data_IF_068502829356
#
_entry.id   IF_068502829356
#
_cell.length_a   1.000
_cell.length_b   1.000
_cell.length_c   1.000
_cell.angle_alpha   90.00
_cell.angle_beta   90.00
_cell.angle_gamma   90.00
#
_symmetry.space_group_name_H-M   'P 1'
#
loop_
_entity.id
_entity.type
_entity.pdbx_description
1 polymer ?
#
# COMPACT_ATOMS: atom_id res chain seq x y z
N UNK A 1 18.00 21.15 15.82
CA UNK A 1 16.30 20.27 16.22
C UNK A 1 16.34 18.73 15.78
N UNK A 2 14.91 18.52 16.46
CA UNK A 2 14.76 17.23 15.88
C UNK A 2 14.85 16.73 14.63
N UNK A 3 15.23 15.28 14.22
CA UNK A 3 15.99 15.17 12.81
C UNK A 3 17.03 15.98 12.31
N UNK A 4 18.04 16.76 12.76
CA UNK A 4 18.83 17.66 12.21
C UNK A 4 20.44 16.29 12.30
N UNK A 5 20.89 16.58 11.05
CA UNK A 5 21.76 15.72 11.16
C UNK A 5 23.48 16.74 11.93
N UNK A 6 24.13 16.40 12.69
CA UNK A 6 26.00 16.63 12.77
C UNK A 6 26.31 15.75 12.38
N UNK A 7 27.25 16.20 11.59
CA UNK A 7 28.94 15.20 11.30
C UNK A 7 30.09 16.03 11.39
N UNK A 8 30.36 15.08 11.90
CA UNK A 8 32.48 15.36 12.33
C UNK A 8 32.99 14.91 11.51
N UNK A 9 33.80 14.92 10.71
CA UNK A 9 35.04 14.50 9.94
C UNK A 9 36.48 15.10 10.89
N UNK A 10 36.87 13.64 11.70
CA UNK A 10 37.31 13.88 12.74
C UNK A 10 39.09 14.13 12.29
N UNK A 11 39.54 13.65 11.51
CA UNK A 11 40.66 13.76 10.41
C UNK A 11 40.96 15.11 9.80
N UNK A 12 40.32 15.97 9.52
CA UNK A 12 40.44 17.10 9.19
C UNK A 12 39.72 18.11 10.17
N UNK A 13 39.36 17.96 11.27
CA UNK A 13 38.80 18.57 12.36
C UNK A 13 37.42 20.03 12.02
N UNK A 14 36.48 19.09 10.70
CA UNK A 14 35.65 19.67 10.48
C UNK A 14 34.15 19.36 11.18
N UNK A 15 33.35 20.22 11.20
CA UNK A 15 31.86 19.36 11.45
C UNK A 15 31.25 20.49 10.36
N UNK A 16 30.24 19.83 9.30
CA UNK A 16 29.30 19.75 9.15
C UNK A 16 27.99 19.66 10.02
N UNK A 17 26.97 21.12 9.53
CA UNK A 17 25.74 21.35 9.81
C UNK A 17 24.89 20.60 9.26
N UNK A 18 23.29 20.49 9.44
CA UNK A 18 22.23 19.61 8.56
C UNK A 18 22.64 20.02 7.14
N UNK A 19 22.35 21.29 7.07
CA UNK A 19 22.29 21.79 5.36
C UNK A 19 23.60 21.43 4.74
N UNK A 20 24.88 22.00 5.28
CA UNK A 20 26.19 21.45 4.50
C UNK A 20 26.81 19.91 4.56
N UNK A 21 25.99 19.16 5.12
CA UNK A 21 25.82 17.64 5.18
C UNK A 21 25.16 17.66 3.74
N UNK A 22 23.81 17.98 3.59
CA UNK A 22 22.72 17.82 2.46
C UNK A 22 23.82 18.33 0.74
N UNK A 23 24.18 19.58 1.40
CA UNK A 23 24.69 20.24 0.06
C UNK A 23 25.87 19.28 -0.27
N UNK A 24 26.36 18.30 0.56
CA UNK A 24 27.80 17.57 0.27
C UNK A 24 27.32 16.84 -0.29
N UNK A 25 26.67 15.78 0.50
CA UNK A 25 26.12 14.73 -0.30
C UNK A 25 25.62 14.84 -1.58
N UNK A 26 24.58 16.28 -2.11
CA UNK A 26 23.85 16.46 -3.35
C UNK A 26 25.14 16.63 -4.59
N UNK A 27 26.44 16.61 -4.37
CA UNK A 27 27.44 17.40 -5.42
C UNK A 27 28.23 16.43 -5.37
N UNK A 28 28.03 15.14 -4.13
CA UNK A 28 28.98 14.04 -4.84
C UNK A 28 28.07 13.20 -5.32
N UNK A 29 26.78 12.45 -5.05
CA UNK A 29 26.09 11.92 -5.29
C UNK A 29 24.75 12.54 -6.35
N UNK A 30 25.20 13.78 -7.63
CA UNK A 30 25.02 14.03 -8.88
C UNK A 30 24.07 13.31 -9.76
N UNK A 31 24.19 11.74 -10.01
CA UNK A 31 24.06 10.59 -10.93
C UNK A 31 22.52 10.04 -10.01
N UNK A 32 21.33 10.49 -9.65
CA UNK A 32 20.37 9.57 -9.41
C UNK A 32 19.90 9.99 -10.71
N UNK A 33 19.80 9.44 -11.46
CA UNK A 33 19.66 8.46 -12.70
C UNK A 33 17.77 7.97 -12.83
N UNK A 34 16.75 7.81 -11.18
CA UNK A 34 15.98 7.02 -11.46
C UNK A 34 14.93 7.64 -11.59
N UNK A 35 14.09 7.79 -12.32
CA UNK A 35 13.06 8.32 -13.10
C UNK A 35 11.60 8.06 -11.93
N UNK A 36 10.69 9.22 -11.86
CA UNK A 36 9.56 8.94 -10.90
C UNK A 36 8.63 9.11 -12.05
N UNK A 37 8.00 8.02 -11.90
CA UNK A 37 6.91 8.03 -13.31
C UNK A 37 5.62 7.95 -12.21
N UNK A 38 4.69 8.98 -13.25
CA UNK A 38 4.12 9.25 -12.29
C UNK A 38 2.38 8.56 -13.04
N UNK A 39 1.60 7.58 -12.07
CA UNK A 39 0.64 6.35 -12.43
C UNK A 39 -0.18 6.97 -13.07
N UNK A 40 -0.74 8.02 -11.84
CA UNK A 40 -2.49 8.68 -12.26
C UNK A 40 -2.45 9.42 -13.96
N UNK A 41 -1.13 10.16 -14.12
CA UNK A 41 -1.39 10.27 -15.21
C UNK A 41 -1.62 9.24 -16.45
N UNK A 42 -1.36 8.28 -16.15
CA UNK A 42 -1.06 6.63 -17.49
C UNK A 42 -2.24 6.21 -17.11
N UNK A 43 -2.89 6.37 -16.31
CA UNK A 43 -4.50 4.95 -15.96
C UNK A 43 -5.30 6.17 -15.85
N UNK A 44 -5.67 7.20 -15.90
CA UNK A 44 -6.83 8.35 -15.53
C UNK A 44 -7.67 8.08 -16.68
N UNK A 45 -8.63 7.50 -16.09
CA UNK A 45 -10.36 7.33 -17.38
C UNK A 45 -10.99 8.52 -17.11
N UNK A 46 -11.26 9.27 -18.19
CA UNK A 46 -12.11 10.25 -18.10
C UNK A 46 -13.90 9.58 -18.65
N UNK A 47 -14.61 9.96 -17.54
CA UNK A 47 -16.06 9.60 -17.76
C UNK A 47 -16.47 8.55 -17.18
N UNK A 48 -16.00 7.27 -17.26
CA UNK A 48 -16.45 6.26 -16.37
C UNK A 48 -16.54 6.03 -14.79
N UNK A 49 -18.48 6.54 -14.48
CA UNK A 49 -18.63 6.29 -13.56
C UNK A 49 -19.51 4.84 -13.03
N UNK A 50 -19.27 3.84 -13.21
CA UNK A 50 -19.87 2.62 -12.32
C UNK A 50 -20.45 3.19 -10.90
N UNK A 51 -21.82 3.32 -10.76
CA UNK A 51 -22.25 3.48 -9.82
C UNK A 51 -22.78 2.61 -9.03
N UNK A 52 -22.42 1.28 -8.24
CA UNK A 52 -23.61 0.54 -7.93
C UNK A 52 -24.68 1.15 -6.81
N UNK A 53 -25.72 1.57 -6.93
CA UNK A 53 -26.89 1.74 -5.71
C UNK A 53 -27.73 0.65 -5.32
N UNK A 54 -28.72 1.30 -4.50
CA UNK A 54 -29.36 -0.21 -3.50
C UNK A 54 -28.77 -0.87 -3.20
N UNK A 55 -29.89 -2.25 -3.61
CA UNK A 55 -29.61 -3.42 -3.06
C UNK A 55 -28.46 -3.90 -3.61
N UNK A 56 -28.02 -4.10 -4.95
CA UNK A 56 -26.71 -4.09 -5.57
C UNK A 56 -25.56 -3.96 -5.09
N UNK A 57 -25.13 -2.05 -4.53
CA UNK A 57 -24.38 -1.86 -3.60
C UNK A 57 -24.11 -2.87 -2.12
N UNK A 58 -25.68 -2.88 -1.47
CA UNK A 58 -25.40 -3.56 -0.32
C UNK A 58 -25.47 -5.45 -0.59
N UNK A 59 -25.78 -5.35 -1.27
CA UNK A 59 -25.27 -7.53 -1.63
C UNK A 59 -23.42 -7.45 -1.77
N UNK A 60 -23.44 -6.58 -2.62
CA UNK A 60 -21.40 -6.49 -2.92
C UNK A 60 -20.60 -6.17 -1.67
N UNK A 61 -20.97 -4.91 -1.22
CA UNK A 61 -20.89 -5.09 0.14
C UNK A 61 -21.09 -5.84 1.37
N UNK A 62 -21.71 -6.68 1.76
CA UNK A 62 -22.05 -8.06 2.22
C UNK A 62 -21.30 -9.04 1.98
N UNK A 63 -20.87 -9.33 -0.04
CA UNK A 63 -20.04 -10.32 -0.15
C UNK A 63 -18.47 -9.79 0.06
N UNK A 64 -18.33 -8.67 0.06
CA UNK A 64 -16.64 -8.00 0.57
C UNK A 64 -16.92 -8.11 1.97
N UNK A 65 -17.71 -8.38 2.79
CA UNK A 65 -17.73 -8.31 4.28
C UNK A 65 -17.43 -7.45 4.51
N UNK A 66 -17.92 -6.04 3.95
CA UNK A 66 -18.19 -4.59 4.58
C UNK A 66 -19.48 -4.00 5.31
N UNK A 67 -18.38 -4.02 6.61
CA UNK A 67 -19.77 -3.56 8.01
C UNK A 67 -19.57 -1.65 7.53
N UNK A 68 -20.70 -1.51 8.47
CA UNK A 68 -21.12 0.23 8.10
C UNK A 68 -19.57 0.75 8.58
N UNK A 69 -19.26 0.17 9.80
CA UNK A 69 -18.22 0.98 10.12
C UNK A 69 -16.68 1.16 9.74
N UNK A 70 -16.70 -0.23 8.67
CA UNK A 70 -15.89 -0.09 7.58
C UNK A 70 -15.92 1.03 7.03
N UNK A 71 -17.36 1.28 6.08
CA UNK A 71 -17.72 2.44 5.12
C UNK A 71 -17.39 3.94 5.86
N UNK A 72 -17.75 4.09 7.27
CA UNK A 72 -17.92 5.42 7.91
C UNK A 72 -16.05 5.46 8.38
N UNK A 73 -15.68 4.87 8.97
CA UNK A 73 -14.61 5.11 9.54
C UNK A 73 -12.84 4.74 8.87
N UNK A 74 -12.96 4.05 7.64
CA UNK A 74 -11.94 3.57 6.89
C UNK A 74 -12.25 4.51 5.82
N UNK A 75 -13.37 3.50 4.89
CA UNK A 75 -13.32 4.18 3.08
C UNK A 75 -13.92 5.51 3.09
N UNK A 76 -14.62 6.03 4.02
CA UNK A 76 -15.01 7.67 3.87
C UNK A 76 -14.05 8.52 4.31
N UNK A 77 -13.11 8.48 5.45
CA UNK A 77 -11.73 8.94 5.60
C UNK A 77 -10.82 9.25 4.36
N UNK A 78 -10.49 7.99 4.02
CA UNK A 78 -9.37 7.79 2.91
C UNK A 78 -9.74 8.24 1.30
N UNK A 79 -11.40 8.17 1.53
CA UNK A 79 -11.67 9.07 0.36
C UNK A 79 -11.94 10.50 0.29
N UNK A 80 -12.24 10.85 1.05
CA UNK A 80 -12.14 12.29 1.36
C UNK A 80 -10.41 13.12 1.89
N UNK A 81 -10.11 12.67 2.92
CA UNK A 81 -8.70 13.17 3.07
C UNK A 81 -7.27 12.65 2.37
N UNK A 82 -7.37 11.62 1.64
CA UNK A 82 -6.40 11.19 1.40
C UNK A 82 -5.60 10.74 2.01
N UNK A 83 -6.19 9.99 3.68
CA UNK A 83 -4.95 9.54 4.41
C UNK A 83 -5.89 8.18 4.74
N UNK A 84 -4.38 7.63 5.88
CA UNK A 84 -4.72 5.95 6.14
C UNK A 84 -5.80 6.82 7.10
N UNK A 85 -6.72 5.88 7.67
CA UNK A 85 -7.73 5.87 8.60
C UNK A 85 -6.93 5.60 10.09
N UNK A 86 -7.58 6.50 10.99
CA UNK A 86 -7.28 6.29 12.32
C UNK A 86 -8.15 5.12 13.00
N UNK A 87 -7.31 4.16 14.07
CA UNK A 87 -8.31 3.45 14.36
C UNK A 87 -7.60 2.68 15.36
N UNK A 88 -7.81 1.87 16.40
CA UNK A 88 -7.58 0.98 17.45
C UNK A 88 -7.28 -0.26 16.55
N UNK A 89 -6.11 -1.30 16.91
CA UNK A 89 -5.49 -2.17 16.03
C UNK A 89 -6.14 -3.37 16.91
N UNK A 90 -6.77 -4.20 16.34
CA UNK A 90 -7.62 -5.73 17.48
C UNK A 90 -9.16 -5.47 17.86
N UNK A 91 -9.46 -6.56 17.81
CA UNK A 91 -10.83 -6.93 17.65
C UNK A 91 -11.33 -7.91 19.21
N UNK A 92 -11.39 -7.06 20.19
CA UNK A 92 -11.79 -8.46 21.55
C UNK A 92 -13.27 -8.82 21.37
N UNK A 93 -13.78 -8.47 19.93
CA UNK A 93 -15.19 -9.26 19.77
C UNK A 93 -15.49 -10.78 20.15
N UNK A 94 -16.18 -11.31 20.99
CA UNK A 94 -16.39 -12.89 20.65
C UNK A 94 -16.85 -13.36 19.48
N UNK A 95 -16.01 -14.67 18.92
CA UNK A 95 -16.65 -15.29 17.64
C UNK A 95 -17.77 -15.86 17.77
N UNK A 96 -18.69 -15.25 16.92
CA UNK A 96 -20.13 -15.95 16.36
C UNK A 96 -20.15 -16.90 15.88
N UNK A 97 -19.60 -18.09 16.65
CA UNK A 97 -19.23 -19.17 15.63
C UNK A 97 -20.63 -19.90 15.44
N UNK A 98 -21.97 -19.60 15.85
CA UNK A 98 -23.31 -19.97 15.10
C UNK A 98 -23.83 -19.03 14.59
N UNK A 99 -23.33 -18.16 13.89
CA UNK A 99 -23.96 -16.48 13.10
C UNK A 99 -23.41 -17.49 11.92
N UNK A 100 -25.28 -17.49 10.83
CA UNK A 100 -25.67 -17.20 10.11
C UNK A 100 -24.79 -16.27 8.47
N UNK A 101 -23.90 -15.35 9.74
CA UNK A 101 -23.82 -14.22 8.79
C UNK A 101 -22.13 -14.59 8.53
N UNK A 102 -21.90 -14.67 6.98
CA UNK A 102 -20.59 -14.38 6.51
C UNK A 102 -19.40 -13.39 6.90
N UNK A 103 -18.87 -14.29 7.36
CA UNK A 103 -17.44 -13.42 7.62
C UNK A 103 -16.08 -13.52 6.92
N UNK A 104 -15.65 -12.55 6.52
CA UNK A 104 -14.28 -13.16 6.13
C UNK A 104 -13.16 -14.07 6.96
N UNK A 105 -12.46 -14.71 6.31
CA UNK A 105 -11.21 -15.50 7.30
C UNK A 105 -10.32 -15.06 7.84
N UNK A 106 -9.80 -13.23 7.49
CA UNK A 106 -9.49 -12.73 8.08
C UNK A 106 -9.67 -12.12 8.86
N UNK A 107 -10.96 -12.20 9.37
CA UNK A 107 -11.61 -12.01 10.86
C UNK A 107 -11.67 -12.87 11.61
N UNK A 108 -11.29 -14.00 11.96
CA UNK A 108 -10.95 -15.00 12.80
C UNK A 108 -9.46 -14.76 12.95
N UNK A 109 -8.99 -14.37 12.73
CA UNK A 109 -7.19 -14.01 13.10
C UNK A 109 -7.23 -13.17 13.89
N UNK A 110 -6.67 -12.49 15.41
CA UNK A 110 -6.80 -12.09 16.29
C UNK A 110 -5.06 -11.68 17.13
N UNK A 111 -5.31 -10.36 17.62
CA UNK A 111 -3.91 -10.26 18.21
C UNK A 111 -4.06 -10.51 19.41
N UNK A 112 -3.05 -11.06 20.60
CA UNK A 112 -3.24 -11.40 21.46
C UNK A 112 -2.28 -10.37 22.31
N UNK A 113 -2.02 -9.40 22.02
CA UNK A 113 -1.03 -8.21 22.39
C UNK A 113 -2.08 -6.61 21.93
N UNK A 114 -1.47 -5.76 23.11
CA UNK A 114 -2.02 -4.37 22.40
C UNK A 114 -0.47 -3.90 21.84
N UNK A 115 -0.64 -3.46 20.44
CA UNK A 115 0.12 -2.66 20.04
C UNK A 115 -0.27 -1.32 19.96
N UNK A 116 0.74 -0.24 19.50
CA UNK A 116 0.24 1.23 19.44
C UNK A 116 -0.14 1.20 17.41
N UNK A 117 -1.40 2.15 17.74
CA UNK A 117 -2.14 2.56 16.32
C UNK A 117 -1.19 3.38 15.78
N UNK A 118 -0.83 4.70 16.61
CA UNK A 118 -0.39 5.09 15.49
C UNK A 118 1.17 5.64 16.47
N UNK A 119 2.13 5.88 15.98
CA UNK A 119 3.84 6.58 16.34
C UNK A 119 3.55 7.57 16.56
N UNK A 120 3.77 8.69 18.20
CA UNK A 120 4.19 9.85 17.83
C UNK A 120 4.52 10.75 16.94
N UNK A 121 3.99 11.50 15.85
CA UNK A 121 4.15 12.06 14.84
C UNK A 121 3.95 13.17 15.13
N UNK A 122 4.69 14.37 14.51
CA UNK A 122 4.61 15.48 14.87
C UNK A 122 3.40 15.98 13.75
N UNK A 123 2.40 17.14 14.16
CA UNK A 123 1.49 17.26 12.83
C UNK A 123 2.63 17.94 11.38
N UNK A 124 3.51 18.32 11.33
CA UNK A 124 4.11 18.83 10.43
C UNK A 124 4.64 17.70 9.29
N UNK A 125 4.76 16.20 9.59
CA UNK A 125 4.77 14.75 9.66
C UNK A 125 3.95 14.28 9.02
N UNK A 126 2.78 14.32 9.99
CA UNK A 126 1.45 13.54 9.72
C UNK A 126 0.96 13.21 8.67
N UNK A 127 1.29 14.35 7.21
CA UNK A 127 1.08 14.57 5.99
C UNK A 127 1.59 13.76 5.13
N UNK A 128 2.78 13.23 5.78
CA UNK A 128 3.46 12.38 4.85
C UNK A 128 3.60 10.75 5.17
N UNK A 129 3.54 10.88 6.30
CA UNK A 129 3.20 9.21 7.31
C UNK A 129 1.73 8.97 6.98
N UNK A 130 1.16 9.21 6.71
CA UNK A 130 -0.18 9.11 6.61
C UNK A 130 -0.81 8.73 5.74
N UNK A 131 -0.05 9.73 4.44
CA UNK A 131 -0.58 9.76 3.03
C UNK A 131 -0.83 8.12 2.13
N UNK A 132 -1.25 8.01 1.77
CA UNK A 132 -2.02 7.03 0.69
C UNK A 132 -1.11 6.48 -0.37
N UNK A 133 -0.52 7.78 -1.04
CA UNK A 133 0.51 7.94 -1.61
C UNK A 133 1.34 6.46 -2.14
N UNK A 134 1.24 6.09 -2.34
CA UNK A 134 1.62 4.56 -2.99
C UNK A 134 3.04 4.36 -3.66
N UNK A 135 3.96 4.03 -3.52
CA UNK A 135 5.59 3.86 -4.34
C UNK A 135 5.54 2.68 -5.24
N UNK A 136 5.58 1.97 -5.95
CA UNK A 136 5.96 0.41 -6.57
C UNK A 136 7.67 1.00 -7.42
N UNK A 137 8.01 0.14 -7.07
CA UNK A 137 9.56 -0.26 -7.84
C UNK A 137 10.40 -1.30 -7.06
N UNK A 138 11.29 -1.85 -8.10
CA UNK A 138 11.93 -3.12 -7.16
C UNK A 138 13.32 -2.15 -6.87
N UNK A 139 13.37 -1.78 -5.62
CA UNK A 139 14.53 -1.58 -4.89
C UNK A 139 15.98 -2.35 -5.43
N UNK A 140 15.65 -3.24 -5.15
CA UNK A 140 16.75 -4.34 -5.24
C UNK A 140 17.38 -4.07 -3.93
N UNK A 141 18.96 -4.56 -3.74
CA UNK A 141 19.61 -4.34 -2.72
C UNK A 141 19.65 -2.83 -2.42
N UNK A 142 19.36 -2.11 -1.26
CA UNK A 142 19.40 -0.98 -0.84
C UNK A 142 20.67 -0.31 -0.60
N UNK A 143 21.73 -1.60 -0.54
CA UNK A 143 23.02 -1.22 -0.34
C UNK A 143 23.86 -0.96 -1.45
N UNK A 144 22.87 -1.44 -2.33
CA UNK A 144 23.98 -1.16 -4.23
C UNK A 144 23.35 -0.03 -4.49
N UNK A 145 24.56 0.95 -4.34
CA UNK A 145 23.98 2.43 -4.52
C UNK A 145 24.02 2.86 -6.04
N UNK A 146 24.51 1.85 -7.08
CA UNK A 146 24.52 1.53 -8.53
C UNK A 146 23.13 1.63 -9.13
N UNK A 147 22.77 0.39 -8.33
CA UNK A 147 21.51 -0.15 -8.89
C UNK A 147 20.69 0.74 -8.72
N UNK A 148 20.43 1.47 -6.79
CA UNK A 148 19.18 2.23 -6.67
C UNK A 148 19.33 3.72 -7.48
N UNK A 149 20.13 3.79 -8.09
CA UNK A 149 20.04 5.57 -9.08
C UNK A 149 19.68 4.91 -10.35
N UNK A 150 19.34 3.77 -10.84
CA UNK A 150 19.26 3.43 -12.22
C UNK A 150 17.43 2.74 -12.13
N UNK A 151 16.74 2.94 -11.48
CA UNK A 151 15.40 2.15 -11.00
C UNK A 151 14.52 3.21 -11.84
N UNK A 152 13.30 2.92 -12.01
CA UNK A 152 12.34 3.72 -12.56
C UNK A 152 11.11 3.33 -10.76
N UNK A 153 11.09 4.62 -10.48
CA UNK A 153 9.77 5.01 -9.44
C UNK A 153 8.44 4.84 -9.92
N UNK A 154 7.34 4.47 -9.65
CA UNK A 154 6.23 4.56 -10.31
C UNK A 154 5.30 4.91 -8.97
N UNK A 155 4.84 6.01 -8.99
CA UNK A 155 3.49 6.67 -7.83
C UNK A 155 2.08 6.68 -8.33
N UNK A 156 1.65 6.12 -7.43
CA UNK A 156 0.20 6.47 -7.22
C UNK A 156 -0.13 7.74 -6.02
N UNK A 157 -1.07 8.41 -6.56
CA UNK A 157 -1.65 9.29 -5.20
C UNK A 157 -2.85 8.44 -4.28
N UNK A 158 -2.93 7.37 -4.95
CA UNK A 158 -4.05 6.61 -3.90
C UNK A 158 -4.04 4.79 -4.63
N UNK A 159 -3.53 4.21 -3.66
CA UNK A 159 -3.67 2.66 -3.84
C UNK A 159 -5.57 2.42 -4.21
N UNK A 160 -6.30 3.15 -3.92
CA UNK A 160 -7.83 2.96 -4.29
C UNK A 160 -7.78 3.33 -6.11
N UNK A 161 -8.46 2.25 -6.78
CA UNK A 161 -8.56 1.82 -8.06
C UNK A 161 -9.85 1.94 -8.52
N UNK A 162 -10.38 2.39 -9.49
CA UNK A 162 -12.15 1.83 -10.37
C UNK A 162 -11.40 0.60 -10.91
N UNK A 163 -11.66 -0.47 -11.02
CA UNK A 163 -12.09 -1.72 -12.15
C UNK A 163 -11.19 -1.06 -13.35
N UNK A 164 -11.88 -0.11 -13.73
CA UNK A 164 -11.06 0.51 -15.05
C UNK A 164 -10.01 0.90 -14.84
N UNK A 165 -9.16 1.40 -13.84
CA UNK A 165 -8.52 1.62 -13.84
C UNK A 165 -7.43 0.80 -13.15
N UNK A 166 -7.62 -0.08 -13.03
CA UNK A 166 -7.06 -1.41 -12.42
C UNK A 166 -6.29 -2.46 -13.77
N UNK A 167 -7.33 -1.98 -14.23
CA UNK A 167 -7.11 -2.78 -15.77
C UNK A 167 -6.14 -2.24 -16.96
N UNK A 168 -6.14 -1.00 -17.13
CA UNK A 168 -5.18 0.06 -17.32
C UNK A 168 -3.83 -0.07 -16.52
N UNK A 169 -3.76 -0.31 -15.24
CA UNK A 169 -2.71 -0.38 -14.71
C UNK A 169 -1.98 -1.51 -14.69
N UNK A 170 -2.65 -3.17 -14.87
CA UNK A 170 -2.24 -4.11 -15.10
C UNK A 170 -1.55 -4.50 -16.52
N UNK A 171 -2.21 -3.57 -17.56
CA UNK A 171 -1.98 -3.51 -18.85
C UNK A 171 -0.84 -2.63 -19.34
N UNK A 172 -0.28 -1.79 -18.20
CA UNK A 172 0.37 -1.01 -18.17
C UNK A 172 1.91 -1.32 -17.71
N UNK A 173 1.93 -2.17 -16.77
CA UNK A 173 3.06 -3.09 -16.10
C UNK A 173 3.21 -4.76 -17.53
N UNK A 174 1.79 -4.72 -17.91
CA UNK A 174 1.99 -6.00 -19.08
C UNK A 174 2.70 -7.24 -18.22
N UNK A 175 3.92 -7.75 -19.15
CA UNK A 175 4.50 -8.77 -18.73
C UNK A 175 4.91 -9.13 -17.36
N UNK A 176 5.62 -7.57 -16.94
CA UNK A 176 5.73 -7.52 -15.65
C UNK A 176 4.89 -7.51 -14.37
N UNK A 177 3.44 -7.96 -14.78
CA UNK A 177 2.40 -8.10 -13.69
C UNK A 177 2.01 -9.96 -14.03
N UNK A 178 2.04 -10.08 -12.57
CA UNK A 178 1.24 -11.32 -12.40
C UNK A 178 -0.30 -11.21 -12.19
N UNK A 179 -1.37 -11.63 -12.03
CA UNK A 179 -2.23 -11.80 -11.49
C UNK A 179 -2.96 -13.26 -10.99
N UNK A 180 -2.71 -13.23 -9.66
CA UNK A 180 -3.07 -14.61 -9.18
C UNK A 180 -4.52 -14.71 -8.78
N UNK A 181 -5.56 -15.72 -9.60
CA UNK A 181 -6.89 -15.84 -9.22
C UNK A 181 -6.85 -16.59 -8.03
N UNK A 182 -7.54 -15.98 -6.71
CA UNK A 182 -7.91 -16.73 -5.49
C UNK A 182 -9.35 -17.41 -5.91
N UNK A 183 -10.06 -17.04 -6.49
CA UNK A 183 -11.34 -17.82 -6.65
C UNK A 183 -11.70 -18.84 -7.41
N UNK A 184 -12.67 -20.10 -6.36
CA UNK A 184 -13.02 -20.97 -6.87
C UNK A 184 -14.34 -21.17 -7.29
N UNK A 185 -14.49 -22.15 -8.04
CA UNK A 185 -15.81 -23.05 -7.96
C UNK A 185 -16.61 -23.43 -7.40
N UNK A 186 -17.72 -23.65 -7.17
CA UNK A 186 -18.95 -24.05 -6.17
C UNK A 186 -18.42 -25.33 -6.20
N UNK A 187 -17.76 -25.98 -7.34
CA UNK A 187 -17.99 -27.95 -7.67
C UNK A 187 -16.50 -28.34 -7.57
N UNK A 188 -15.83 -26.85 -7.14
CA UNK A 188 -14.05 -27.47 -7.25
C UNK A 188 -13.69 -28.00 -5.80
N UNK A 189 -12.76 -28.75 -5.56
CA UNK A 189 -12.47 -28.77 -3.92
C UNK A 189 -11.49 -27.83 -3.80
N UNK A 190 -11.81 -27.24 -2.35
CA UNK A 190 -11.15 -26.20 -1.83
C UNK A 190 -9.33 -26.56 -1.82
N UNK A 191 -9.42 -27.81 -1.65
CA UNK A 191 -7.89 -28.10 -1.31
C UNK A 191 -7.35 -28.12 -3.17
N UNK A 192 -7.99 -28.25 -4.02
CA UNK A 192 -7.10 -28.18 -5.26
C UNK A 192 -7.20 -26.72 -5.31
N UNK A 193 -8.02 -25.77 -5.11
CA UNK A 193 -8.02 -24.59 -5.29
C UNK A 193 -6.78 -23.68 -4.70
N UNK A 194 -6.62 -23.90 -3.15
CA UNK A 194 -5.55 -23.66 -2.38
C UNK A 194 -3.69 -24.50 -3.30
N UNK A 195 -4.02 -25.65 -3.81
CA UNK A 195 -3.00 -26.18 -4.26
C UNK A 195 -2.44 -25.23 -5.96
N UNK A 196 -3.53 -25.04 -6.50
CA UNK A 196 -3.62 -23.68 -7.57
C UNK A 196 -2.77 -22.77 -7.48
N UNK A 197 -3.98 -22.08 -6.26
CA UNK A 197 -3.37 -21.05 -5.93
C UNK A 197 -1.55 -20.33 -5.35
N UNK A 198 -1.19 -22.07 -4.03
CA UNK A 198 0.17 -21.96 -4.33
C UNK A 198 1.50 -21.79 -5.36
N UNK A 199 0.81 -22.90 -6.18
CA UNK A 199 1.49 -22.72 -7.65
C UNK A 199 1.79 -21.53 -8.31
N UNK A 200 0.62 -21.03 -8.48
CA UNK A 200 0.80 -20.05 -9.18
C UNK A 200 1.32 -18.82 -8.38
N UNK A 201 1.75 -19.08 -7.26
CA UNK A 201 2.27 -17.84 -6.49
C UNK A 201 3.84 -18.17 -6.32
N UNK A 202 4.15 -19.63 -6.58
CA UNK A 202 5.64 -19.84 -6.22
C UNK A 202 5.78 -19.35 -8.07
N UNK A 203 5.54 -19.76 -8.96
CA UNK A 203 5.77 -19.56 -10.84
C UNK A 203 5.97 -17.45 -10.44
N UNK A 204 5.40 -16.84 -10.00
CA UNK A 204 5.70 -15.54 -9.60
C UNK A 204 6.58 -14.90 -8.85
N UNK A 205 7.09 -15.98 -8.22
CA UNK A 205 8.52 -15.51 -7.37
C UNK A 205 9.65 -15.67 -8.11
N UNK A 206 9.51 -16.54 -8.86
CA UNK A 206 10.89 -17.27 -10.03
C UNK A 206 10.96 -16.48 -10.80
#
# INVERSE_FOLDING_TARGET
GPGEIIGVRIEKGKVFTNSKIKDYLAKEYKHFNSQIIDLDEKITISGEKHSFSGDDLRRRQYTFGMSLEDLELILHPMAEDAKEAIGSMGDDTPLAVLSDKYRPLYHFFRQNFSQVTNPPIDSLRENKVMSLKTRFGNLGNILDFDNLTKQNIYVLNSPILSNSQFDKFINFFGKNSLVIDCTFSKDQSLFEAIKQVQKDAEIAVR
#
